data_IF_017269495428
#
_entry.id   IF_017269495428
#
_cell.length_a   1.000
_cell.length_b   1.000
_cell.length_c   1.000
_cell.angle_alpha   90.00
_cell.angle_beta   90.00
_cell.angle_gamma   90.00
#
_symmetry.space_group_name_H-M   'P 1'
#
loop_
_entity.id
_entity.type
_entity.pdbx_description
1 polymer ?
#
# COMPACT_ATOMS: atom_id res chain seq x y z
N UNK A 1 7.33 -23.10 -0.09
CA UNK A 1 7.22 -22.74 1.59
C UNK A 1 6.75 -21.40 1.23
N UNK A 2 6.06 -20.72 2.06
CA UNK A 2 5.32 -19.45 1.87
C UNK A 2 6.44 -18.26 2.25
N UNK A 3 6.91 -17.46 1.43
CA UNK A 3 7.88 -16.21 1.92
C UNK A 3 7.20 -14.48 2.10
N UNK A 4 6.47 -14.24 3.51
CA UNK A 4 6.53 -12.90 3.90
C UNK A 4 6.75 -11.51 3.40
N UNK A 5 8.20 -12.14 2.93
CA UNK A 5 9.16 -10.66 2.88
C UNK A 5 8.73 -10.33 1.10
N UNK A 6 8.15 -11.23 0.32
CA UNK A 6 7.91 -11.07 -1.16
C UNK A 6 6.60 -10.27 -0.89
N UNK A 7 5.67 -10.63 0.21
CA UNK A 7 4.10 -10.17 0.14
C UNK A 7 4.06 -8.74 0.67
N UNK A 8 5.16 -8.76 1.70
CA UNK A 8 5.41 -7.30 2.22
C UNK A 8 5.98 -6.35 1.08
N UNK A 9 6.66 -6.67 0.14
CA UNK A 9 6.78 -5.85 -0.81
C UNK A 9 6.19 -5.73 -2.11
N UNK A 10 5.32 -6.22 -2.55
CA UNK A 10 4.31 -6.32 -3.39
C UNK A 10 3.42 -5.70 -3.16
N UNK A 11 2.17 -5.67 -1.80
CA UNK A 11 1.17 -5.36 -1.58
C UNK A 11 1.06 -3.61 -1.42
N UNK A 12 2.50 -3.07 -1.03
CA UNK A 12 2.47 -1.78 -1.22
C UNK A 12 2.20 -0.87 -2.57
N UNK A 13 2.94 -1.90 -3.51
CA UNK A 13 3.15 -1.73 -5.02
C UNK A 13 1.78 -1.72 -5.60
N UNK A 14 1.02 -3.07 -5.22
CA UNK A 14 -0.70 -3.29 -5.53
C UNK A 14 -1.48 -1.94 -5.50
N UNK A 15 -1.13 -1.49 -3.94
CA UNK A 15 -2.14 -0.33 -3.52
C UNK A 15 -1.53 0.77 -4.14
N UNK A 16 -0.37 0.84 -4.55
CA UNK A 16 0.08 2.11 -5.76
C UNK A 16 -0.43 1.96 -6.80
N UNK A 17 -0.50 1.10 -7.20
CA UNK A 17 -0.94 0.67 -8.84
C UNK A 17 -2.77 0.90 -8.50
N UNK A 18 -3.50 0.67 -7.34
CA UNK A 18 -4.91 0.84 -7.69
C UNK A 18 -5.01 2.22 -7.48
N UNK A 19 -4.28 2.90 -6.43
CA UNK A 19 -4.55 4.36 -5.72
C UNK A 19 -4.28 5.30 -7.49
N UNK A 20 -3.65 4.47 -7.79
CA UNK A 20 -3.13 5.29 -9.98
C UNK A 20 -4.41 5.15 -10.77
N UNK A 21 -5.09 4.13 -10.32
CA UNK A 21 -6.40 3.91 -11.15
C UNK A 21 -7.36 4.41 -10.93
N UNK A 22 -7.54 5.51 -9.87
CA UNK A 22 -8.42 5.57 -9.19
C UNK A 22 -8.61 7.34 -9.89
N UNK A 23 -7.82 7.78 -10.38
CA UNK A 23 -7.84 9.30 -10.44
C UNK A 23 -8.15 9.94 -9.60
N UNK A 24 -8.27 11.26 -9.82
CA UNK A 24 -8.72 12.58 -8.59
C UNK A 24 -10.12 12.23 -8.47
N UNK A 25 -11.16 10.72 -8.39
CA UNK A 25 -12.57 11.38 -8.17
C UNK A 25 -12.35 9.50 -6.55
N UNK A 26 -11.45 9.24 -6.28
CA UNK A 26 -10.82 8.35 -5.35
C UNK A 26 -11.07 8.78 -3.64
N UNK A 27 -12.09 9.71 -3.41
CA UNK A 27 -11.91 10.48 -1.88
C UNK A 27 -12.75 9.38 -1.72
N UNK A 28 -14.26 9.02 -2.57
CA UNK A 28 -15.45 8.34 -1.89
C UNK A 28 -15.15 6.61 -1.94
N UNK A 29 -13.98 5.96 -2.41
CA UNK A 29 -13.54 5.01 -2.01
C UNK A 29 -12.39 4.52 -1.06
N UNK A 30 -11.69 5.68 -0.32
CA UNK A 30 -11.51 5.59 1.04
C UNK A 30 -11.64 5.66 1.89
N UNK A 31 -13.14 6.64 1.73
CA UNK A 31 -13.71 6.99 2.92
C UNK A 31 -14.66 5.86 3.24
N UNK A 32 -14.98 5.05 2.40
CA UNK A 32 -15.93 3.42 2.47
C UNK A 32 -14.80 2.47 2.64
N UNK A 33 -13.43 3.04 2.38
CA UNK A 33 -12.22 1.58 3.02
C UNK A 33 -12.85 1.58 4.95
N UNK A 34 -12.32 3.20 5.01
CA UNK A 34 -11.90 3.38 5.75
C UNK A 34 -12.93 3.33 7.21
N UNK A 35 -14.13 3.33 6.68
CA UNK A 35 -15.47 2.87 7.56
C UNK A 35 -15.19 1.27 7.78
N UNK A 36 -15.03 0.41 7.03
CA UNK A 36 -14.55 -0.79 7.00
C UNK A 36 -13.46 -1.91 7.15
N UNK A 37 -12.46 -0.89 7.14
CA UNK A 37 -11.13 -2.08 7.21
C UNK A 37 -11.02 -2.58 8.65
N UNK A 38 -11.72 -2.17 9.48
CA UNK A 38 -11.92 -3.29 10.97
C UNK A 38 -12.68 -4.03 10.62
N UNK A 39 -13.67 -4.10 9.70
CA UNK A 39 -14.41 -5.31 9.37
C UNK A 39 -13.92 -6.56 9.03
N UNK A 40 -14.64 -7.72 9.76
CA UNK A 40 -14.09 -8.71 9.15
C UNK A 40 -14.53 -9.32 7.65
N UNK A 41 -15.35 -8.39 7.34
CA UNK A 41 -16.00 -8.82 6.35
C UNK A 41 -16.92 -7.69 5.34
N UNK A 42 -15.83 -7.29 4.13
CA UNK A 42 -16.61 -6.15 3.69
C UNK A 42 -18.68 -6.05 3.16
N UNK A 43 -18.87 -5.08 3.31
CA UNK A 43 -20.31 -5.37 3.08
C UNK A 43 -21.14 -5.01 1.82
N UNK A 44 -22.27 -6.04 1.50
CA UNK A 44 -22.45 -5.81 0.37
C UNK A 44 -23.79 -4.85 0.42
N UNK A 45 -23.49 -3.68 0.26
CA UNK A 45 -24.51 -2.74 0.03
C UNK A 45 -24.11 -2.13 -1.29
N UNK A 46 -25.34 -1.17 -1.21
CA UNK A 46 -24.95 0.01 -2.74
C UNK A 46 -24.13 1.24 -2.39
N UNK A 47 -23.04 0.73 -2.80
CA UNK A 47 -21.42 1.43 -2.08
C UNK A 47 -21.56 2.07 -3.64
N UNK A 48 -21.18 3.51 -3.45
CA UNK A 48 -20.18 4.11 -4.71
C UNK A 48 -19.10 3.69 -5.31
N UNK A 49 -19.32 3.38 -6.10
CA UNK A 49 -17.19 2.54 -6.60
C UNK A 49 -17.14 1.48 -5.77
N UNK A 50 -18.20 0.40 -5.81
CA UNK A 50 -18.34 -0.85 -4.80
C UNK A 50 -16.84 -1.29 -4.79
N UNK A 51 -16.80 -1.70 -6.28
CA UNK A 51 -15.81 -2.91 -7.01
C UNK A 51 -14.24 -2.26 -6.38
N UNK A 52 -14.32 -1.12 -6.73
CA UNK A 52 -12.93 -0.60 -6.33
C UNK A 52 -12.39 -0.62 -5.12
N UNK A 53 -13.52 0.20 -4.15
CA UNK A 53 -13.33 0.10 -2.60
C UNK A 53 -13.06 -1.61 -2.40
N UNK A 54 -13.79 -2.69 -2.55
CA UNK A 54 -13.70 -4.04 -2.45
C UNK A 54 -11.92 -4.26 -2.78
N UNK A 55 -11.84 -4.03 -4.18
CA UNK A 55 -10.34 -4.03 -4.56
C UNK A 55 -9.42 -3.48 -2.98
N UNK A 56 -9.07 -2.04 -2.75
CA UNK A 56 -8.44 -1.48 -2.21
C UNK A 56 -8.80 -1.84 -0.32
N UNK A 57 -10.35 -1.80 -0.12
CA UNK A 57 -9.86 -2.76 1.52
C UNK A 57 -9.41 -4.30 1.66
N UNK A 58 -9.31 -5.25 -0.02
CA UNK A 58 -9.04 -6.51 0.26
C UNK A 58 -7.60 -6.33 0.60
N UNK A 59 -6.65 -5.00 -0.12
CA UNK A 59 -5.43 -4.96 -0.48
C UNK A 59 -4.90 -4.07 1.12
N UNK A 60 -5.68 -3.25 1.62
CA UNK A 60 -5.55 -2.73 2.90
C UNK A 60 -5.43 -3.42 4.03
N UNK A 61 -6.50 -4.51 4.10
CA UNK A 61 -6.50 -5.63 4.89
C UNK A 61 -5.54 -6.75 4.76
N UNK A 62 -5.67 -7.30 3.95
CA UNK A 62 -3.87 -7.58 3.36
C UNK A 62 -3.00 -7.33 3.77
N UNK A 63 -2.62 -6.12 3.88
CA UNK A 63 -1.05 -5.17 4.09
C UNK A 63 -1.58 -5.34 5.78
N UNK A 64 -2.40 -5.19 6.20
CA UNK A 64 -2.44 -4.75 7.68
C UNK A 64 -2.63 -6.50 8.51
N UNK A 65 -3.30 -7.19 7.66
CA UNK A 65 -2.43 -9.01 7.93
C UNK A 65 -0.79 -9.12 8.06
N UNK A 66 -0.34 -8.79 7.29
CA UNK A 66 0.94 -8.73 6.75
C UNK A 66 1.69 -8.18 7.86
N UNK A 67 1.41 -7.27 8.94
CA UNK A 67 2.00 -6.39 9.78
C UNK A 67 1.76 -7.24 11.00
N UNK A 68 0.49 -7.94 11.27
CA UNK A 68 0.01 -8.52 12.20
C UNK A 68 0.73 -9.63 12.45
N UNK A 69 0.87 -10.24 11.74
CA UNK A 69 1.42 -11.74 11.35
C UNK A 69 3.03 -11.89 11.10
N UNK A 70 3.37 -10.96 10.37
CA UNK A 70 4.57 -10.65 10.11
C UNK A 70 5.33 -9.76 10.37
N UNK A 71 5.43 -9.06 11.73
CA UNK A 71 5.60 -7.97 11.92
C UNK A 71 7.23 -7.63 12.07
N UNK A 72 8.25 -8.61 11.89
CA UNK A 72 9.55 -8.62 12.07
C UNK A 72 9.86 -8.44 10.24
N UNK A 73 9.42 -9.15 9.38
CA UNK A 73 9.58 -9.33 8.26
C UNK A 73 9.06 -8.19 7.57
N UNK A 74 7.94 -7.35 8.14
CA UNK A 74 7.52 -6.20 7.77
C UNK A 74 7.85 -4.83 8.01
N UNK A 75 9.17 -5.01 9.14
CA UNK A 75 9.91 -3.80 9.84
C UNK A 75 11.29 -3.66 8.89
N UNK A 76 11.55 -5.25 8.41
CA UNK A 76 12.67 -5.33 7.59
C UNK A 76 12.48 -4.62 6.09
N UNK A 77 11.70 -4.56 5.73
CA UNK A 77 11.50 -4.32 4.37
C UNK A 77 11.36 -2.98 4.20
N UNK A 78 10.23 -2.24 5.27
CA UNK A 78 10.28 -1.04 5.47
C UNK A 78 11.47 -0.25 5.57
N UNK A 79 12.66 -0.54 6.60
CA UNK A 79 13.91 -0.62 6.46
C UNK A 79 14.75 -0.42 5.34
N UNK A 80 14.97 -1.45 4.77
CA UNK A 80 15.38 -1.51 3.35
C UNK A 80 14.69 -0.94 2.50
N UNK A 81 13.64 -0.41 2.02
CA UNK A 81 13.15 0.61 1.36
C UNK A 81 12.86 1.98 1.63
N UNK A 82 13.19 2.34 3.02
CA UNK A 82 13.98 3.68 3.23
C UNK A 82 15.37 3.91 2.78
N UNK A 83 15.98 2.81 3.03
CA UNK A 83 17.45 2.78 2.99
C UNK A 83 17.82 3.10 1.11
N UNK A 84 16.93 2.51 0.47
CA UNK A 84 16.92 2.06 -0.80
C UNK A 84 16.61 4.12 -1.75
N UNK A 85 15.36 4.46 -0.97
CA UNK A 85 14.79 5.78 -1.40
C UNK A 85 15.85 6.99 -0.86
N UNK A 86 16.66 6.53 0.13
CA UNK A 86 17.61 7.70 0.81
C UNK A 86 18.96 7.47 -0.55
N UNK A 87 19.11 6.08 -0.63
CA UNK A 87 21.01 5.83 -1.60
C UNK A 87 20.17 6.59 -3.24
N UNK A 88 18.84 6.27 -3.52
CA UNK A 88 18.86 7.09 -4.79
C UNK A 88 18.58 8.60 -5.07
N UNK A 89 18.21 9.31 -3.75
CA UNK A 89 18.52 10.64 -3.36
C UNK A 89 20.01 10.84 -3.20
N UNK A 90 20.53 10.12 -3.18
CA UNK A 90 22.35 10.38 -2.51
C UNK A 90 22.86 10.45 -4.34
N UNK A 91 22.64 9.27 -4.77
CA UNK A 91 23.04 9.49 -6.31
C UNK A 91 22.33 10.78 -7.40
N UNK A 92 20.91 10.68 -7.13
CA UNK A 92 20.64 11.76 -7.99
C UNK A 92 21.52 13.17 -7.57
N UNK A 93 21.76 13.66 -6.08
CA UNK A 93 22.50 14.65 -5.95
C UNK A 93 24.16 14.78 -6.25
N UNK A 94 24.91 13.44 -6.26
CA UNK A 94 25.81 13.53 -6.91
C UNK A 94 26.08 13.76 -8.49
N UNK A 95 24.72 13.10 -9.48
CA UNK A 95 25.11 13.27 -10.30
C UNK A 95 24.04 14.59 -10.83
N UNK A 96 23.43 15.60 -10.03
CA UNK A 96 23.11 16.56 -10.68
C UNK A 96 23.42 17.93 -9.55
N UNK A 97 24.00 18.05 -8.82
CA UNK A 97 24.18 19.10 -7.88
C UNK A 97 24.08 20.31 -8.22
N UNK A 98 23.60 21.30 -8.88
CA UNK A 98 22.87 22.67 -9.50
C UNK A 98 21.24 22.77 -9.75
N UNK A 99 20.69 21.43 -8.91
CA UNK A 99 18.79 21.46 -9.28
C UNK A 99 18.45 21.59 -8.26
N UNK A 100 19.00 21.20 -7.14
CA UNK A 100 18.12 21.71 -5.64
C UNK A 100 19.01 22.66 -4.67
#
# INVERSE_FOLDING_TARGET
>A
MYDPIVDTRTVPNEIHIWVTKLDDVSYIAFDNIDKYVESDVFPVLDIPLYNETLEGWTLVTRRNKLEKEYPREFRQVLVEEKREIREHYRMMKEDCPNKW
#
